data_IF_073607334301
#
_entry.id   IF_073607334301
#
_cell.length_a   1.000
_cell.length_b   1.000
_cell.length_c   1.000
_cell.angle_alpha   90.00
_cell.angle_beta   90.00
_cell.angle_gamma   90.00
#
_symmetry.space_group_name_H-M   'P 1'
#
loop_
_entity.id
_entity.type
_entity.pdbx_description
1 polymer ?
#
# COMPACT_ATOMS: atom_id res chain seq x y z
N UNK A 1 -11.34 7.74 -7.40
CA UNK A 1 -9.89 6.99 -6.59
C UNK A 1 -10.84 6.44 -5.52
N UNK A 2 -11.21 4.81 -5.51
CA UNK A 2 -11.89 4.26 -4.39
C UNK A 2 -10.97 4.12 -2.80
N UNK A 3 -11.00 4.95 -2.02
CA UNK A 3 -10.55 4.78 -1.00
C UNK A 3 -10.82 4.00 0.06
N UNK A 4 -10.09 2.80 0.22
CA UNK A 4 -10.43 1.86 1.33
C UNK A 4 -10.09 2.29 2.65
N UNK A 5 -11.10 1.88 3.60
CA UNK A 5 -10.05 2.03 4.95
C UNK A 5 -9.40 1.81 5.28
N UNK A 6 -8.16 2.31 6.02
CA UNK A 6 -7.23 2.10 6.07
C UNK A 6 -6.70 0.79 7.07
N UNK A 7 -5.53 0.00 6.54
CA UNK A 7 -5.38 -1.25 7.05
C UNK A 7 -4.35 -0.93 8.39
N UNK A 8 -4.42 -1.24 9.47
CA UNK A 8 -3.74 -0.61 10.51
C UNK A 8 -2.56 -2.28 10.76
N UNK A 9 -1.22 -1.87 10.78
CA UNK A 9 0.02 -2.89 10.44
C UNK A 9 0.99 -2.26 11.08
N UNK A 10 1.63 -3.20 11.72
CA UNK A 10 2.81 -2.35 12.58
C UNK A 10 2.78 -1.20 13.67
N UNK A 11 1.80 -1.33 13.55
CA UNK A 11 1.77 0.75 13.90
C UNK A 11 1.76 1.76 13.04
N UNK A 12 1.56 0.87 11.76
CA UNK A 12 1.61 1.93 10.83
C UNK A 12 0.21 2.07 9.55
N UNK A 13 -0.50 3.18 9.19
CA UNK A 13 -1.51 3.06 8.48
C UNK A 13 -1.47 2.38 6.83
N UNK A 14 -1.98 1.45 6.81
CA UNK A 14 -2.05 1.38 4.95
C UNK A 14 -3.20 1.41 4.47
N UNK A 15 -2.65 2.77 3.38
CA UNK A 15 -3.89 3.08 2.74
C UNK A 15 -3.91 2.50 0.96
N UNK A 16 -4.62 1.40 1.04
CA UNK A 16 -4.60 0.76 -0.54
C UNK A 16 -4.91 1.96 -1.53
N UNK A 17 -4.87 2.73 -2.81
CA UNK A 17 -5.33 3.26 -3.11
C UNK A 17 -5.24 2.42 -5.15
N UNK A 18 -6.79 2.20 -5.75
CA UNK A 18 -6.49 1.48 -6.59
C UNK A 18 -7.26 2.67 -7.46
N UNK A 19 -6.30 2.42 -8.89
CA UNK A 19 -7.02 3.64 -9.76
C UNK A 19 -7.37 2.62 -11.01
N UNK A 20 -8.26 3.11 -11.90
CA UNK A 20 -8.79 2.91 -12.63
C UNK A 20 -7.88 3.24 -13.83
N UNK A 21 -7.67 2.34 -15.13
CA UNK A 21 -6.77 2.56 -16.23
C UNK A 21 -7.48 1.99 -17.68
N UNK A 22 -7.29 2.54 -18.76
CA UNK A 22 -7.84 1.34 -20.51
C UNK A 22 -8.03 0.10 -20.22
N UNK A 23 -6.90 -0.25 -19.34
CA UNK A 23 -6.41 -1.63 -19.71
C UNK A 23 -6.85 -2.18 -18.17
N UNK A 24 -7.60 -2.04 -17.38
CA UNK A 24 -7.59 -2.37 -15.56
C UNK A 24 -7.65 -1.18 -14.89
N UNK A 25 -6.89 -2.29 -13.62
CA UNK A 25 -7.00 -1.49 -12.03
C UNK A 25 -5.31 -1.50 -11.35
N UNK A 26 -5.16 -0.51 -11.78
CA UNK A 26 -3.35 0.05 -10.92
C UNK A 26 -3.75 0.19 -9.55
N UNK A 27 -2.55 -0.92 -8.83
CA UNK A 27 -2.60 -1.57 -7.54
C UNK A 27 -1.63 -0.10 -7.11
N UNK A 28 -1.76 0.94 -6.34
CA UNK A 28 -1.01 1.68 -5.36
C UNK A 28 -1.45 1.50 -3.88
N UNK A 29 -0.56 1.83 -2.42
CA UNK A 29 -0.38 2.15 -1.62
C UNK A 29 0.24 3.62 -1.14
N UNK A 30 -0.28 4.15 -0.32
CA UNK A 30 0.33 5.49 0.85
C UNK A 30 0.40 4.19 2.03
N UNK A 31 1.75 4.31 2.52
CA UNK A 31 1.80 3.79 3.89
C UNK A 31 1.91 5.18 4.67
N UNK A 32 1.73 4.92 6.35
CA UNK A 32 1.79 6.51 7.04
C UNK A 32 1.83 6.02 8.10
N UNK A 33 2.30 6.60 9.47
CA UNK A 33 2.62 6.39 10.44
C UNK A 33 1.44 6.84 11.19
N UNK A 34 0.71 6.27 12.38
CA UNK A 34 -0.04 6.74 13.00
C UNK A 34 -0.40 8.35 13.46
N UNK A 35 0.64 8.72 13.41
CA UNK A 35 0.22 10.30 13.35
C UNK A 35 -0.05 10.82 12.15
N UNK A 36 0.05 10.49 11.11
CA UNK A 36 0.12 11.07 10.07
C UNK A 36 1.11 12.11 9.17
N UNK A 37 2.23 11.85 10.16
CA UNK A 37 3.54 12.67 9.88
C UNK A 37 4.76 12.33 8.77
N UNK A 38 4.56 11.24 9.08
CA UNK A 38 5.46 10.22 7.68
C UNK A 38 5.00 9.11 6.28
N UNK A 39 4.51 9.71 5.30
CA UNK A 39 3.77 9.43 4.20
C UNK A 39 4.61 8.85 3.09
N UNK A 40 4.59 7.98 2.82
CA UNK A 40 5.52 7.16 1.66
C UNK A 40 4.44 6.31 0.51
N UNK A 41 4.37 6.81 -0.11
CA UNK A 41 3.69 6.84 -1.73
C UNK A 41 4.61 5.45 -2.13
N UNK A 42 4.22 4.00 -2.27
CA UNK A 42 4.56 3.14 -3.15
C UNK A 42 4.67 3.11 -4.85
N UNK A 43 3.94 4.30 -5.25
CA UNK A 43 3.86 4.45 -6.62
C UNK A 43 2.66 3.12 -7.08
N UNK A 44 2.87 3.24 -8.70
CA UNK A 44 2.36 2.08 -9.66
C UNK A 44 2.86 1.02 -9.14
N UNK A 45 2.27 0.13 -8.53
CA UNK A 45 2.64 -1.44 -8.63
C UNK A 45 2.72 -2.51 -9.27
N UNK A 46 1.47 -2.22 -9.79
CA UNK A 46 1.16 -3.33 -11.13
C UNK A 46 -0.28 -2.79 -11.60
N UNK A 47 -0.85 -3.58 -13.05
CA UNK A 47 -2.04 -3.47 -13.20
C UNK A 47 -2.65 -4.91 -13.17
N UNK A 48 -4.16 -4.80 -12.26
CA UNK A 48 -4.86 -6.19 -12.32
C UNK A 48 -6.06 -5.79 -13.17
N UNK A 49 -6.70 -7.58 -13.16
CA UNK A 49 -8.06 -7.41 -13.71
C UNK A 49 -9.29 -6.91 -13.53
N UNK A 50 -8.88 -6.69 -12.03
CA UNK A 50 -10.31 -6.40 -10.87
C UNK A 50 -9.75 -5.45 -9.98
N UNK A 51 -10.56 -4.81 -9.32
CA UNK A 51 -10.55 -3.66 -8.35
C UNK A 51 -9.73 -4.53 -7.32
N UNK A 52 -10.19 -5.68 -6.91
CA UNK A 52 -10.37 -6.02 -5.89
C UNK A 52 -8.80 -6.61 -5.84
N UNK A 53 -8.26 -7.59 -6.77
CA UNK A 53 -7.09 -7.55 -6.55
C UNK A 53 -5.75 -6.94 -6.50
N UNK A 54 -6.46 -5.49 -7.41
CA UNK A 54 -5.61 -4.72 -7.39
C UNK A 54 -5.11 -4.44 -5.78
N UNK A 55 -6.29 -4.20 -5.16
CA UNK A 55 -6.54 -3.67 -3.83
C UNK A 55 -6.06 -4.69 -2.81
N UNK A 56 -6.25 -5.39 -2.42
CA UNK A 56 -5.61 -7.14 -2.09
C UNK A 56 -3.95 -6.98 -2.38
N UNK A 57 -3.53 -6.79 -3.61
CA UNK A 57 -2.17 -6.80 -4.05
C UNK A 57 -1.20 -5.43 -3.14
N UNK A 58 -1.72 -4.59 -3.22
CA UNK A 58 -1.29 -3.04 -2.57
C UNK A 58 -1.37 -3.39 -1.26
N UNK A 59 -1.84 -4.16 -0.32
CA UNK A 59 -1.89 -4.29 0.89
C UNK A 59 -1.06 -5.09 1.27
N UNK A 60 -0.83 -6.42 0.60
CA UNK A 60 -0.18 -7.57 0.57
C UNK A 60 1.32 -6.72 0.32
N UNK A 61 2.09 -6.09 -0.50
CA UNK A 61 2.46 -5.48 -0.83
C UNK A 61 3.08 -4.46 0.33
N UNK A 62 2.07 -3.49 0.49
CA UNK A 62 2.62 -2.57 1.80
C UNK A 62 3.16 -3.00 2.98
N UNK A 63 2.35 -4.20 3.63
CA UNK A 63 2.79 -5.01 4.53
C UNK A 63 4.29 -5.93 4.37
N UNK A 64 4.78 -6.28 3.46
CA UNK A 64 5.88 -6.98 3.07
C UNK A 64 7.22 -5.53 2.87
N UNK A 65 6.57 -4.19 2.37
CA UNK A 65 7.39 -3.56 2.41
C UNK A 65 7.59 -3.09 3.49
N UNK A 66 6.92 -2.83 4.50
CA UNK A 66 6.99 -2.37 6.08
C UNK A 66 7.91 -3.42 6.75
N UNK A 67 7.53 -4.48 6.81
CA UNK A 67 8.41 -5.85 7.52
C UNK A 67 10.00 -5.86 7.13
N UNK A 68 10.11 -5.22 4.99
CA UNK A 68 11.70 -5.46 5.03
C UNK A 68 12.46 -3.96 5.62
N UNK A 69 11.65 -3.05 5.68
CA UNK A 69 12.20 -1.62 6.61
C UNK A 69 12.35 -2.08 7.77
N UNK A 70 11.91 -2.28 8.33
CA UNK A 70 11.57 -2.45 10.27
C UNK A 70 12.78 -3.99 10.25
N UNK A 71 13.41 -4.40 9.08
CA UNK A 71 13.93 -5.57 9.79
C UNK A 71 15.56 -4.88 8.87
N UNK A 72 15.44 -3.98 8.14
CA UNK A 72 16.39 -3.38 7.67
C UNK A 72 16.81 -2.60 8.84
N UNK A 73 15.94 -1.91 9.94
CA UNK A 73 16.43 -1.11 10.79
C UNK A 73 17.12 -1.95 11.96
N UNK A 74 16.54 -2.78 12.28
CA UNK A 74 17.57 -4.18 13.21
C UNK A 74 18.61 -4.45 12.58
N UNK A 75 18.89 -4.35 11.47
CA UNK A 75 20.16 -4.87 11.06
C UNK A 75 21.17 -3.77 11.18
N UNK A 76 20.94 -2.31 11.29
CA UNK A 76 21.57 -1.30 10.84
C UNK A 76 22.40 -0.71 12.72
#
# INVERSE_FOLDING_TARGET
>A
MFQASPVDYMGTLIFAVVGQDIEGFIASAVITDEAGEHSQATGALGSFPTEMEARQFAIEYAKAEIGRCALMRLMG
#
